data_IF_004362196693
#
_entry.id   IF_004362196693
#
_cell.length_a   1.000
_cell.length_b   1.000
_cell.length_c   1.000
_cell.angle_alpha   90.00
_cell.angle_beta   90.00
_cell.angle_gamma   90.00
#
_symmetry.space_group_name_H-M   'P 1'
#
loop_
_entity.id
_entity.type
_entity.pdbx_description
1 polymer ?
#
# COMPACT_ATOMS: atom_id res chain seq x y z
N UNK A 1 21.25 2.20 3.68
CA UNK A 1 20.02 1.44 3.96
C UNK A 1 19.00 2.48 4.24
N UNK A 2 18.94 3.21 5.31
CA UNK A 2 18.33 4.18 5.84
C UNK A 2 18.16 5.74 5.23
N UNK A 3 19.16 6.05 4.72
CA UNK A 3 19.42 6.93 3.75
C UNK A 3 18.86 7.11 2.70
N UNK A 4 19.02 5.76 1.89
CA UNK A 4 17.84 5.57 0.97
C UNK A 4 17.00 5.46 0.84
N UNK A 5 16.29 4.56 1.86
CA UNK A 5 14.66 4.53 2.32
C UNK A 5 14.38 6.04 2.44
N UNK A 6 14.68 6.60 3.37
CA UNK A 6 14.50 8.27 3.82
C UNK A 6 14.29 9.31 2.37
N UNK A 7 15.29 9.16 1.42
CA UNK A 7 15.06 9.26 0.07
C UNK A 7 14.27 9.40 -0.67
N UNK A 8 13.67 7.87 -0.75
CA UNK A 8 12.86 6.88 -1.39
C UNK A 8 11.11 7.84 -1.55
N UNK A 9 11.10 7.51 0.09
CA UNK A 9 10.08 8.16 0.72
C UNK A 9 9.42 9.47 0.63
N UNK A 10 10.86 10.30 0.99
CA UNK A 10 10.79 12.13 0.39
C UNK A 10 10.44 12.21 -0.69
N UNK A 11 10.71 11.55 -1.77
CA UNK A 11 10.63 11.56 -3.49
C UNK A 11 9.08 11.02 -3.88
N UNK A 12 8.77 10.33 -3.09
CA UNK A 12 7.33 9.49 -3.81
C UNK A 12 5.97 10.03 -2.10
N UNK A 13 6.52 10.96 -1.66
CA UNK A 13 5.45 11.40 -0.77
C UNK A 13 4.14 11.91 -1.29
N UNK A 14 4.03 12.77 -2.20
CA UNK A 14 2.80 13.17 -2.76
C UNK A 14 1.81 12.14 -2.89
N UNK A 15 2.58 11.33 -4.00
CA UNK A 15 1.81 9.92 -3.93
C UNK A 15 1.18 9.07 -3.09
N UNK A 16 2.36 9.03 -2.20
CA UNK A 16 1.50 8.19 -1.12
C UNK A 16 0.30 8.66 0.03
N UNK A 17 0.75 9.97 0.18
CA UNK A 17 -0.29 10.72 0.77
C UNK A 17 -1.70 11.02 0.02
N UNK A 18 -1.74 11.02 -1.43
CA UNK A 18 -2.67 10.93 -2.47
C UNK A 18 -3.36 10.01 -2.01
N UNK A 19 -2.51 8.80 -2.16
CA UNK A 19 -3.01 7.30 -2.01
C UNK A 19 -4.05 7.10 -0.11
N UNK A 20 -3.17 7.94 0.83
CA UNK A 20 -3.61 7.21 2.18
C UNK A 20 -5.04 8.35 2.30
N UNK A 21 -5.22 9.52 1.36
CA UNK A 21 -6.71 9.94 1.55
C UNK A 21 -7.52 9.53 0.60
N UNK A 22 -7.27 8.36 -0.31
CA UNK A 22 -8.02 8.00 -0.79
C UNK A 22 -8.85 7.23 -0.08
N UNK A 23 -8.37 6.57 1.04
CA UNK A 23 -8.99 5.62 2.52
C UNK A 23 -9.97 6.64 3.47
N UNK A 24 -8.90 7.83 3.51
CA UNK A 24 -10.05 8.77 4.26
C UNK A 24 -11.26 8.64 4.69
N UNK A 25 -11.63 8.18 5.92
CA UNK A 25 -13.16 8.19 6.64
C UNK A 25 -13.37 6.20 6.66
N UNK A 26 -12.31 6.13 5.58
CA UNK A 26 -13.16 4.10 5.71
C UNK A 26 -13.05 3.71 7.33
N UNK A 27 -11.84 4.20 8.18
CA UNK A 27 -11.90 3.40 9.28
C UNK A 27 -12.94 3.91 10.52
N UNK A 28 -13.71 5.18 9.96
CA UNK A 28 -14.92 5.49 11.28
C UNK A 28 -15.91 4.74 10.62
N UNK A 29 -16.15 4.68 9.01
CA UNK A 29 -17.39 3.79 8.56
C UNK A 29 -17.18 2.39 8.61
N UNK A 30 -16.24 1.67 9.08
CA UNK A 30 -15.81 0.26 9.77
C UNK A 30 -15.87 0.34 10.95
N UNK A 31 -15.46 1.40 11.91
CA UNK A 31 -16.26 1.18 13.52
C UNK A 31 -17.36 1.35 14.00
N UNK A 32 -18.22 2.05 13.25
CA UNK A 32 -19.38 2.41 13.38
C UNK A 32 -20.30 1.51 14.19
N UNK A 33 -20.18 0.03 13.42
CA UNK A 33 -21.17 -1.11 13.72
C UNK A 33 -20.55 -1.19 15.41
N UNK A 34 -19.64 -1.75 15.27
CA UNK A 34 -18.67 -1.88 17.07
C UNK A 34 -18.52 -0.16 17.77
N UNK A 35 -18.69 0.29 17.37
CA UNK A 35 -18.86 1.53 18.47
C UNK A 35 -20.17 2.26 18.96
N UNK A 36 -20.84 1.74 18.22
CA UNK A 36 -22.11 2.10 18.10
C UNK A 36 -23.65 1.22 18.40
N UNK A 37 -22.92 0.10 17.57
CA UNK A 37 -24.59 -1.16 17.69
C UNK A 37 -25.10 -1.05 16.39
N UNK A 38 -25.38 0.07 15.92
CA UNK A 38 -25.83 0.55 14.97
C UNK A 38 -25.27 -0.54 13.29
N UNK A 39 -26.13 -1.09 12.92
CA UNK A 39 -26.23 -1.72 11.06
C UNK A 39 -25.54 -0.46 10.20
N UNK A 40 -24.51 -1.25 9.07
CA UNK A 40 -24.55 0.00 8.19
C UNK A 40 -25.87 0.19 7.34
N UNK A 41 -26.05 1.40 6.87
CA UNK A 41 -26.63 1.59 5.90
C UNK A 41 -26.43 1.27 4.41
N UNK A 42 -27.46 1.06 3.44
CA UNK A 42 -26.96 0.94 1.84
C UNK A 42 -26.16 1.97 1.24
N UNK A 43 -26.02 3.02 1.77
CA UNK A 43 -24.95 3.90 0.57
C UNK A 43 -23.75 4.15 1.68
N UNK A 44 -23.82 3.31 3.04
CA UNK A 44 -22.48 3.53 4.46
C UNK A 44 -21.88 2.10 3.37
N UNK A 45 -22.31 0.68 3.08
CA UNK A 45 -21.84 -0.31 2.39
C UNK A 45 -21.76 -0.34 1.24
N UNK A 46 -22.63 0.77 0.77
CA UNK A 46 -21.56 1.57 -1.18
C UNK A 46 -20.23 2.16 -1.40
N UNK A 47 -20.03 2.78 0.66
CA UNK A 47 -19.02 3.61 0.38
C UNK A 47 -17.77 2.98 0.74
N UNK A 48 -18.27 1.49 1.88
CA UNK A 48 -17.34 0.59 2.10
C UNK A 48 -16.50 -0.26 0.64
N UNK A 49 -17.59 -0.54 -0.25
CA UNK A 49 -17.23 -1.52 -0.83
C UNK A 49 -16.33 -0.53 -2.37
N UNK A 50 -16.93 0.89 -2.27
CA UNK A 50 -15.48 1.58 -2.98
C UNK A 50 -14.01 1.92 -1.85
N UNK A 51 -13.93 2.19 -0.75
CA UNK A 51 -13.04 2.21 -0.13
C UNK A 51 -11.81 0.68 -0.31
N UNK A 52 -13.01 -0.32 -0.02
CA UNK A 52 -11.83 -2.13 -0.36
C UNK A 52 -11.99 -2.24 -1.81
N UNK A 53 -12.24 -1.35 -3.05
CA UNK A 53 -11.89 -1.43 -4.21
C UNK A 53 -10.92 -0.31 -4.81
N UNK A 54 -10.86 0.66 -3.69
CA UNK A 54 -9.60 1.20 -4.12
C UNK A 54 -7.96 0.57 -3.45
N UNK A 55 -8.12 -0.07 -2.37
CA UNK A 55 -7.49 -0.50 -1.58
C UNK A 55 -6.89 -1.81 -2.51
N UNK A 56 -7.89 -2.44 -3.03
CA UNK A 56 -7.31 -3.21 -3.62
C UNK A 56 -6.43 -3.34 -4.95
N UNK A 57 -6.70 -2.47 -5.39
CA UNK A 57 -5.81 -2.03 -6.66
C UNK A 57 -3.90 -1.98 -6.00
N UNK A 58 -4.18 -1.73 -4.63
CA UNK A 58 -1.98 -1.99 -4.74
C UNK A 58 -1.86 -3.56 -4.07
N UNK A 59 -3.29 -4.54 -3.85
CA UNK A 59 -2.73 -5.39 -3.29
C UNK A 59 -1.97 -6.80 -4.47
N UNK A 60 -2.32 -6.05 -5.82
CA UNK A 60 -1.18 -7.50 -6.50
C UNK A 60 0.13 -7.17 -6.40
N UNK A 61 0.24 -6.02 -6.07
CA UNK A 61 1.89 -5.40 -6.19
C UNK A 61 2.09 -5.89 -4.99
N UNK A 62 1.73 -6.12 -3.62
CA UNK A 62 2.09 -6.00 -2.35
C UNK A 62 2.06 -8.01 -2.31
N UNK A 63 1.27 -8.45 -3.28
CA UNK A 63 0.97 -10.29 -2.76
C UNK A 63 2.73 -10.71 -2.93
N UNK A 64 3.31 -10.01 -4.05
CA UNK A 64 4.68 -10.50 -4.75
C UNK A 64 5.65 -10.91 -3.61
N UNK A 65 5.18 -9.93 -2.75
CA UNK A 65 6.47 -9.47 -1.32
C UNK A 65 5.79 -10.48 -0.25
N UNK A 66 4.11 -10.38 -0.10
CA UNK A 66 3.75 -11.77 0.56
C UNK A 66 3.79 -12.87 0.81
N UNK A 67 4.15 -13.47 -0.60
CA UNK A 67 4.64 -14.88 -0.99
C UNK A 67 5.93 -15.31 -0.20
N UNK A 68 5.91 -16.59 0.48
CA UNK A 68 6.61 -17.18 0.80
C UNK A 68 8.27 -16.85 -0.46
N UNK A 69 9.14 -16.21 0.36
CA UNK A 69 10.18 -16.07 -0.20
C UNK A 69 10.19 -14.56 -1.25
N UNK A 70 8.78 -14.17 -1.39
CA UNK A 70 8.83 -12.87 -2.03
C UNK A 70 9.42 -11.76 -1.37
N UNK A 71 9.29 -11.61 0.50
CA UNK A 71 10.62 -10.23 0.77
C UNK A 71 12.05 -10.55 1.02
N UNK A 72 12.69 -11.78 -0.07
CA UNK A 72 13.72 -11.53 -0.53
C UNK A 72 13.63 -11.22 -2.26
N UNK A 73 12.79 -10.75 -2.49
CA UNK A 73 12.71 -10.06 -4.19
C UNK A 73 13.56 -8.90 -3.76
N UNK A 74 13.01 -8.27 -3.07
CA UNK A 74 13.80 -7.06 -3.39
C UNK A 74 15.60 -6.66 -2.71
N UNK A 75 16.04 -7.58 -2.12
CA UNK A 75 17.50 -7.67 -2.05
C UNK A 75 17.89 -8.12 -3.69
N UNK A 76 17.33 -9.35 -3.75
CA UNK A 76 17.69 -9.99 -5.07
C UNK A 76 17.35 -9.43 -6.60
N UNK A 77 15.85 -8.15 -6.40
CA UNK A 77 16.29 -7.11 -7.73
C UNK A 77 17.44 -6.71 -7.33
N UNK A 78 17.86 -5.35 -6.42
CA UNK A 78 18.98 -4.55 -6.10
C UNK A 78 20.22 -5.38 -6.33
N UNK A 79 20.57 -6.15 -5.89
CA UNK A 79 21.75 -6.99 -6.33
C UNK A 79 21.79 -7.46 -8.07
N UNK A 80 20.65 -7.81 -8.98
CA UNK A 80 20.57 -7.48 -10.03
C UNK A 80 21.00 -6.20 -10.67
N UNK A 81 20.54 -5.14 -10.19
CA UNK A 81 20.35 -3.96 -10.36
C UNK A 81 21.99 -3.88 -10.46
N UNK A 82 22.35 -3.96 -9.50
CA UNK A 82 23.71 -3.30 -9.26
C UNK A 82 24.63 -3.74 -9.96
N UNK A 83 24.70 -5.42 -10.05
CA UNK A 83 25.56 -5.61 -11.11
C UNK A 83 25.54 -5.29 -12.46
N UNK A 84 24.31 -5.10 -13.06
CA UNK A 84 24.21 -4.50 -14.39
C UNK A 84 24.79 -3.51 -14.59
N UNK A 85 24.72 -2.68 -13.45
CA UNK A 85 25.47 -0.89 -13.59
C UNK A 85 26.90 -1.12 -13.72
N UNK A 86 27.45 -2.06 -13.03
CA UNK A 86 28.87 -2.00 -13.03
C UNK A 86 29.47 -2.68 -13.86
N UNK A 87 28.82 -3.35 -14.69
CA UNK A 87 29.61 -4.11 -16.38
C UNK A 87 29.47 -3.27 -17.37
N UNK A 88 28.87 -1.79 -16.77
CA UNK A 88 28.60 -0.45 -17.86
C UNK A 88 29.92 0.25 -17.67
N UNK A 89 30.22 0.08 -16.48
CA UNK A 89 31.64 1.18 -16.47
C UNK A 89 32.61 0.48 -17.11
#
# INVERSE_FOLDING_TARGET
>A
MKKYLKRLLAANKQFILREALEVKGFMQLLMKHRNTGEKWTTDEKKRIKTHLKNISKVVPALIIFLLPGGSLLLPFLAEVLDRRTENRA
#
